data_IF_552359418054
#
_entry.id   IF_552359418054
#
_cell.length_a   1.000
_cell.length_b   1.000
_cell.length_c   1.000
_cell.angle_alpha   90.00
_cell.angle_beta   90.00
_cell.angle_gamma   90.00
#
_symmetry.space_group_name_H-M   'P 1'
#
loop_
_entity.id
_entity.type
_entity.pdbx_description
1 polymer ?
#
# COMPACT_ATOMS: atom_id res chain seq x y z
N UNK A 1 32.97 7.14 32.84
CA UNK A 1 32.00 6.13 32.96
C UNK A 1 31.46 6.82 31.29
N UNK A 2 31.84 5.49 30.93
CA UNK A 2 31.25 4.83 29.49
C UNK A 2 30.20 4.68 29.83
N UNK A 3 29.00 4.99 28.45
CA UNK A 3 27.83 4.51 28.42
C UNK A 3 27.74 3.41 27.56
N UNK A 4 27.94 2.14 27.63
CA UNK A 4 27.59 1.56 26.69
C UNK A 4 26.29 1.18 26.20
N UNK A 5 26.57 1.48 24.36
CA UNK A 5 25.76 1.71 23.01
C UNK A 5 25.10 -0.02 23.16
N UNK A 6 24.35 -0.47 23.62
CA UNK A 6 23.97 -2.11 23.47
C UNK A 6 23.02 -1.56 22.03
N UNK A 7 23.35 -1.98 20.90
CA UNK A 7 22.72 -1.97 19.73
C UNK A 7 21.99 -3.33 20.07
N UNK A 8 20.51 -3.03 20.49
CA UNK A 8 18.98 -3.68 20.28
C UNK A 8 19.53 -4.13 18.57
N UNK A 9 20.38 -5.68 18.39
CA UNK A 9 19.89 -6.19 17.28
C UNK A 9 18.49 -7.17 17.35
N UNK A 10 17.76 -6.77 15.83
CA UNK A 10 16.52 -6.80 16.12
C UNK A 10 16.93 -8.68 15.67
N UNK A 11 15.73 -9.41 16.51
CA UNK A 11 16.11 -10.70 17.13
C UNK A 11 15.61 -12.06 15.59
N UNK A 12 15.72 -11.59 14.61
CA UNK A 12 14.89 -12.16 13.36
C UNK A 12 15.92 -12.28 11.92
N UNK A 13 16.55 -12.92 11.62
CA UNK A 13 17.58 -13.61 10.93
C UNK A 13 17.41 -13.42 9.75
N UNK A 14 16.32 -12.36 9.08
CA UNK A 14 16.35 -11.73 8.19
C UNK A 14 17.73 -10.74 7.90
N UNK A 15 19.10 -10.57 7.84
CA UNK A 15 19.58 -9.09 7.45
C UNK A 15 18.84 -8.25 6.96
N UNK A 16 18.04 -7.09 7.78
CA UNK A 16 17.87 -6.07 7.25
C UNK A 16 19.08 -5.56 6.36
N UNK A 17 18.53 -5.33 4.90
CA UNK A 17 19.18 -5.47 3.63
C UNK A 17 20.63 -4.84 3.87
N UNK A 18 21.49 -5.41 3.86
CA UNK A 18 22.74 -4.98 4.48
C UNK A 18 23.33 -3.95 3.38
N UNK A 19 23.96 -2.91 4.34
CA UNK A 19 23.80 -1.80 3.87
C UNK A 19 22.61 -0.66 2.89
N UNK A 20 21.43 -0.95 3.71
CA UNK A 20 20.49 0.86 3.12
C UNK A 20 22.02 1.88 4.02
N UNK A 21 22.42 2.57 3.17
CA UNK A 21 23.47 3.62 3.35
C UNK A 21 23.31 4.01 4.68
N UNK A 22 25.05 4.37 5.43
CA UNK A 22 25.30 4.88 6.56
C UNK A 22 24.37 5.97 6.96
N UNK A 23 23.84 6.47 5.95
CA UNK A 23 22.88 8.13 6.11
C UNK A 23 21.83 7.44 7.17
N UNK A 24 21.64 8.22 7.69
CA UNK A 24 20.38 8.46 8.80
C UNK A 24 18.63 8.36 7.85
N UNK A 25 18.00 7.68 8.48
CA UNK A 25 16.95 7.74 7.55
C UNK A 25 16.20 8.93 7.84
N UNK A 26 15.78 9.43 6.19
CA UNK A 26 15.41 10.61 6.46
C UNK A 26 13.66 10.43 6.31
N UNK A 27 12.64 10.64 7.00
CA UNK A 27 11.23 10.48 6.84
C UNK A 27 10.41 11.33 5.24
N UNK A 28 11.71 12.27 4.70
CA UNK A 28 11.45 12.45 3.16
C UNK A 28 10.88 11.12 2.06
N UNK A 29 12.06 9.98 2.40
CA UNK A 29 11.93 8.88 1.54
C UNK A 29 10.62 7.94 1.94
N UNK A 30 9.63 8.11 2.63
CA UNK A 30 8.14 7.85 2.93
C UNK A 30 7.06 8.11 1.50
N UNK A 31 6.97 7.32 0.61
CA UNK A 31 6.65 7.46 -0.29
C UNK A 31 4.66 7.16 -0.30
N UNK A 32 4.25 6.32 0.79
CA UNK A 32 3.41 6.15 1.66
C UNK A 32 2.54 7.42 2.18
N UNK A 33 1.46 8.32 1.76
CA UNK A 33 1.20 9.65 2.50
C UNK A 33 0.38 9.26 3.85
N UNK A 34 -0.07 7.90 4.24
CA UNK A 34 -0.56 7.54 4.94
C UNK A 34 0.43 6.80 6.66
N UNK A 35 1.68 6.37 5.71
CA UNK A 35 2.90 5.89 6.79
C UNK A 35 3.40 7.31 6.46
N UNK A 36 3.89 8.11 6.05
CA UNK A 36 4.31 9.00 6.49
C UNK A 36 3.84 10.17 7.69
N UNK A 37 2.51 10.41 7.16
CA UNK A 37 1.28 10.81 8.56
C UNK A 37 1.53 10.06 9.33
N UNK A 38 1.10 8.99 9.79
CA UNK A 38 1.94 8.18 10.90
C UNK A 38 2.89 8.25 11.77
N UNK A 39 4.15 8.34 10.94
CA UNK A 39 4.91 8.84 11.80
C UNK A 39 5.65 10.34 11.43
N UNK A 40 4.93 11.24 11.15
CA UNK A 40 4.83 12.80 11.79
C UNK A 40 3.77 12.97 12.64
N UNK A 41 2.27 12.65 12.78
CA UNK A 41 2.06 12.66 14.03
C UNK A 41 2.43 11.81 15.43
N UNK A 42 3.26 10.90 15.28
CA UNK A 42 3.92 10.13 16.47
C UNK A 42 3.46 9.29 16.34
N UNK A 43 2.08 8.52 15.87
CA UNK A 43 1.85 6.98 15.77
C UNK A 43 2.41 5.89 15.10
N UNK A 44 2.95 6.78 14.37
CA UNK A 44 4.25 5.03 14.23
C UNK A 44 5.57 5.77 14.79
N UNK A 45 6.40 4.96 15.29
CA UNK A 45 7.70 4.87 15.75
C UNK A 45 8.85 4.59 15.05
N UNK A 46 10.20 4.71 14.38
CA UNK A 46 10.94 4.66 13.32
C UNK A 46 12.37 5.35 14.36
N UNK A 47 13.63 3.73 13.93
CA UNK A 47 14.47 3.74 14.22
C UNK A 47 15.00 5.47 13.29
N UNK A 48 16.21 5.46 13.40
CA UNK A 48 17.84 6.13 12.66
C UNK A 48 17.94 5.20 11.63
N UNK A 49 17.19 4.07 11.40
CA UNK A 49 17.30 3.22 9.99
C UNK A 49 16.64 2.91 9.45
N UNK A 50 15.11 3.60 9.56
CA UNK A 50 13.90 3.60 9.49
C UNK A 50 13.25 2.22 9.59
N UNK A 51 13.33 1.66 10.86
CA UNK A 51 12.50 0.05 11.23
C UNK A 51 11.47 1.09 12.27
N UNK A 52 10.30 0.42 11.81
CA UNK A 52 8.82 0.77 12.64
C UNK A 52 8.54 0.14 13.02
N UNK A 53 8.26 0.28 14.29
CA UNK A 53 7.83 -0.53 15.57
C UNK A 53 5.87 -0.29 15.47
N UNK A 54 5.25 -1.19 15.94
CA UNK A 54 3.62 -0.59 15.91
C UNK A 54 2.78 -0.87 14.82
N UNK A 55 2.92 -1.27 13.79
CA UNK A 55 2.47 -0.91 12.49
C UNK A 55 1.36 -1.59 12.39
N UNK A 56 1.45 -2.78 12.65
CA UNK A 56 -0.06 -3.47 13.17
C UNK A 56 -1.23 -3.01 14.00
N UNK A 57 -0.78 -2.47 14.96
CA UNK A 57 -1.69 -1.68 15.64
C UNK A 57 -2.25 -0.20 15.04
N UNK A 58 -1.08 0.26 14.36
CA UNK A 58 -1.71 1.72 13.91
C UNK A 58 -1.89 1.30 12.60
N UNK A 59 -2.45 0.16 11.59
CA UNK A 59 -3.13 -0.48 10.71
C UNK A 59 -4.28 -1.03 11.23
N UNK A 60 -4.55 -1.44 12.06
CA UNK A 60 -5.82 -1.78 12.75
C UNK A 60 -6.57 -0.69 13.50
N UNK A 61 -5.97 0.13 14.10
CA UNK A 61 -6.92 0.91 15.30
C UNK A 61 -7.18 2.49 14.80
N UNK A 62 -5.59 2.51 14.11
CA UNK A 62 -6.21 4.12 13.55
C UNK A 62 -6.54 3.95 11.92
N UNK A 63 -6.06 3.04 10.81
CA UNK A 63 -6.75 2.64 9.56
C UNK A 63 -7.54 1.56 9.62
N UNK A 64 -7.55 1.04 10.44
CA UNK A 64 -9.04 -0.09 10.59
C UNK A 64 -8.93 -1.14 9.92
N UNK A 65 -7.70 -1.59 9.33
CA UNK A 65 -7.59 -2.61 8.75
C UNK A 65 -7.91 -4.03 9.64
N UNK A 66 -8.38 -5.10 8.64
CA UNK A 66 -8.80 -6.05 9.40
C UNK A 66 -6.96 -6.84 9.24
N UNK A 67 -7.31 -8.13 10.27
CA UNK A 67 -6.00 -9.05 10.18
C UNK A 67 -5.31 -9.76 8.80
N UNK A 68 -6.23 -9.66 7.82
CA UNK A 68 -5.68 -10.34 6.56
C UNK A 68 -5.20 -9.21 6.00
N UNK A 69 -5.28 -7.81 5.58
CA UNK A 69 -5.34 -6.51 5.03
C UNK A 69 -3.74 -6.48 5.42
N UNK A 70 -3.98 -6.36 6.62
CA UNK A 70 -2.24 -6.16 7.31
C UNK A 70 -1.31 -6.68 7.07
N UNK A 71 -1.63 -8.56 6.87
CA UNK A 71 -0.61 -9.47 6.93
C UNK A 71 -0.33 -9.23 5.47
N UNK A 72 -1.21 -8.95 4.46
CA UNK A 72 -0.75 -8.75 3.33
C UNK A 72 0.12 -7.47 2.88
N UNK A 73 -0.24 -6.35 3.45
CA UNK A 73 0.74 -5.12 3.27
C UNK A 73 1.92 -5.18 4.06
N UNK A 74 2.31 -6.09 5.42
CA UNK A 74 3.91 -6.37 5.68
C UNK A 74 3.99 -7.33 4.85
N UNK A 75 3.56 -8.17 4.09
CA UNK A 75 4.80 -9.03 3.38
C UNK A 75 4.73 -8.63 1.65
N UNK A 76 4.26 -7.62 1.40
CA UNK A 76 3.99 -7.09 0.03
C UNK A 76 5.43 -5.87 0.48
N UNK A 77 5.57 -5.44 1.46
CA UNK A 77 6.57 -4.11 1.79
C UNK A 77 8.22 -5.11 1.89
N UNK A 78 8.04 -6.58 2.88
CA UNK A 78 9.00 -6.77 2.98
C UNK A 78 10.05 -7.92 2.09
N UNK A 79 9.58 -7.73 0.75
CA UNK A 79 10.12 -8.58 -0.54
C UNK A 79 10.27 -10.43 0.15
N UNK A 80 9.55 -10.52 0.66
CA UNK A 80 10.24 -11.75 1.46
C UNK A 80 10.15 -13.37 0.07
N UNK A 81 11.17 -13.64 0.56
CA UNK A 81 11.41 -15.15 -0.58
C UNK A 81 10.12 -16.47 0.45
N UNK A 82 10.23 -17.55 0.01
CA UNK A 82 8.95 -18.66 0.44
C UNK A 82 9.72 -18.91 1.65
N UNK A 83 10.98 -18.48 2.05
CA UNK A 83 11.19 -19.64 3.33
C UNK A 83 11.39 -18.59 4.47
N UNK A 84 10.89 -17.20 4.22
CA UNK A 84 10.65 -16.36 5.17
C UNK A 84 9.35 -15.55 5.19
N UNK A 85 8.12 -16.19 4.97
CA UNK A 85 6.73 -15.66 4.42
C UNK A 85 6.16 -15.66 6.18
N UNK A 86 6.33 -16.51 7.09
CA UNK A 86 6.17 -16.66 8.10
C UNK A 86 6.57 -15.51 9.00
N UNK A 87 7.89 -15.40 9.27
CA UNK A 87 8.50 -14.44 9.96
C UNK A 87 8.25 -13.09 9.41
N UNK A 88 8.14 -12.77 8.56
CA UNK A 88 7.37 -11.40 7.57
C UNK A 88 5.80 -10.98 8.12
N UNK A 89 5.26 -12.17 8.36
CA UNK A 89 3.75 -12.58 8.78
C UNK A 89 3.93 -11.73 10.06
N UNK A 90 4.46 -12.32 10.44
CA UNK A 90 4.65 -12.47 12.50
C UNK A 90 5.28 -10.86 12.59
N UNK A 91 6.21 -10.39 11.55
CA UNK A 91 6.90 -9.50 12.55
C UNK A 91 6.11 -8.26 12.79
N UNK A 92 6.41 -7.32 13.75
CA UNK A 92 5.83 -6.62 14.44
C UNK A 92 6.44 -4.98 13.84
N UNK A 93 7.56 -5.21 13.08
CA UNK A 93 8.62 -4.22 12.68
C UNK A 93 8.77 -4.65 10.83
N UNK A 94 8.96 -3.50 10.24
CA UNK A 94 8.83 -3.16 8.77
C UNK A 94 10.09 -1.86 8.71
N UNK A 95 10.47 -2.26 7.76
CA UNK A 95 11.79 -1.34 7.25
C UNK A 95 10.77 -0.02 6.43
N UNK A 96 10.80 0.73 6.42
CA UNK A 96 9.74 2.03 5.56
C UNK A 96 10.84 2.15 3.90
N UNK A 97 12.15 1.87 4.31
CA UNK A 97 13.05 2.45 3.21
C UNK A 97 12.88 1.14 2.07
N UNK A 98 12.36 -0.18 2.71
CA UNK A 98 11.57 -1.19 1.95
C UNK A 98 10.55 -1.06 0.88
N UNK A 99 9.69 -0.16 1.83
CA UNK A 99 8.90 0.20 0.53
C UNK A 99 9.24 0.65 -1.05
N UNK A 100 10.11 1.28 -1.12
CA UNK A 100 10.99 1.75 -2.51
C UNK A 100 11.48 0.29 -3.36
N UNK A 101 10.82 0.37 -3.97
CA UNK A 101 11.24 -1.10 -5.19
C UNK A 101 10.30 -2.42 -4.36
N UNK A 102 9.36 -2.45 -3.17
CA UNK A 102 8.97 -3.65 -2.84
C UNK A 102 8.00 -4.08 -4.02
N UNK A 103 6.64 -5.10 -3.53
CA UNK A 103 6.28 -5.70 -4.25
C UNK A 103 4.80 -4.67 -3.94
N UNK A 104 5.11 -3.59 -3.04
CA UNK A 104 4.04 -2.53 -3.26
C UNK A 104 4.26 -1.51 -4.21
N UNK A 105 5.34 -1.50 -4.37
CA UNK A 105 6.33 -0.72 -5.38
C UNK A 105 5.64 -0.32 -6.98
N UNK A 106 5.18 0.51 -7.37
CA UNK A 106 4.26 0.72 -8.79
C UNK A 106 4.83 1.80 -9.40
N UNK A 107 4.25 1.48 -11.17
CA UNK A 107 4.55 2.79 -12.03
C UNK A 107 3.14 3.69 -11.92
N UNK A 108 3.03 4.67 -11.99
CA UNK A 108 2.17 5.02 -12.03
C UNK A 108 1.24 5.70 -10.84
N UNK A 109 1.85 5.42 -9.34
CA UNK A 109 1.66 5.95 -8.19
C UNK A 109 0.96 7.36 -8.33
N UNK A 110 0.83 8.22 -7.56
CA UNK A 110 0.58 9.49 -7.70
C UNK A 110 1.74 10.31 -7.61
N UNK A 111 2.93 9.79 -8.08
CA UNK A 111 3.95 10.60 -7.86
C UNK A 111 4.51 11.83 -6.81
N UNK A 112 3.14 11.82 -6.23
CA UNK A 112 3.12 13.27 -5.20
C UNK A 112 4.53 13.43 -4.32
N UNK A 113 4.56 11.71 -3.80
CA UNK A 113 5.40 11.56 -2.77
C UNK A 113 6.64 11.24 -3.24
N UNK A 114 7.19 10.61 -4.67
CA UNK A 114 7.91 9.28 -4.69
C UNK A 114 9.53 9.66 -4.73
N UNK A 115 9.55 10.91 -4.95
CA UNK A 115 11.11 11.52 -4.54
C UNK A 115 10.81 12.63 -3.82
N UNK A 116 10.21 12.96 -2.87
CA UNK A 116 9.85 13.94 -2.30
C UNK A 116 9.09 14.63 -2.63
N UNK A 117 7.97 15.96 -1.47
CA UNK A 117 7.15 16.37 -1.81
C UNK A 117 7.02 17.04 -3.55
N UNK A 118 6.21 16.68 -4.41
CA UNK A 118 5.97 17.49 -5.67
C UNK A 118 4.86 18.24 -5.65
N UNK A 119 4.72 19.65 -5.76
CA UNK A 119 2.99 20.43 -5.59
C UNK A 119 2.87 19.99 -7.02
N UNK A 120 3.68 20.45 -8.13
CA UNK A 120 3.17 20.13 -9.33
C UNK A 120 2.09 18.68 -9.48
N UNK A 121 2.63 18.30 -8.95
CA UNK A 121 1.79 16.80 -9.18
C UNK A 121 0.77 16.73 -8.28
N UNK A 122 0.60 17.41 -7.06
CA UNK A 122 -0.57 17.52 -6.18
C UNK A 122 -1.41 18.70 -6.87
N UNK A 123 -0.68 19.63 -7.50
CA UNK A 123 -1.77 20.74 -8.35
C UNK A 123 -2.43 19.71 -9.32
N UNK A 124 -1.86 19.11 -10.27
CA UNK A 124 -2.25 18.11 -10.97
C UNK A 124 -3.31 17.14 -10.64
N UNK A 125 -3.10 16.54 -9.18
CA UNK A 125 -4.07 15.72 -8.85
C UNK A 125 -5.25 16.59 -8.69
N UNK A 126 -5.45 17.88 -7.79
CA UNK A 126 -6.47 18.83 -7.55
C UNK A 126 -7.08 19.51 -8.65
N UNK A 127 -6.26 19.00 -9.82
CA UNK A 127 -7.56 19.47 -11.32
C UNK A 127 -8.11 19.02 -12.18
N UNK A 128 -8.27 17.66 -11.59
CA UNK A 128 -9.03 16.36 -11.81
C UNK A 128 -10.83 17.18 -10.71
N UNK A 129 -10.33 17.92 -9.98
CA UNK A 129 -11.63 17.97 -8.81
C UNK A 129 -12.68 18.67 -9.96
N UNK A 130 -13.94 18.04 -10.23
CA UNK A 130 -14.72 18.95 -11.21
C UNK A 130 -15.66 19.75 -10.10
N UNK A 131 -15.65 20.22 -8.74
CA UNK A 131 -16.47 21.13 -8.64
C UNK A 131 -15.16 22.13 -7.53
N UNK A 132 -13.80 22.21 -7.67
CA UNK A 132 -13.04 22.76 -7.29
C UNK A 132 -13.01 22.75 -5.86
N UNK A 133 -14.00 21.56 -4.65
CA UNK A 133 -13.86 21.84 -3.66
C UNK A 133 -13.39 20.22 -3.16
N UNK A 134 -14.11 19.03 -3.98
CA UNK A 134 -13.59 17.41 -3.36
C UNK A 134 -13.23 17.23 -4.82
N UNK A 135 -12.56 15.56 -4.56
CA UNK A 135 -12.11 14.39 -5.41
C UNK A 135 -13.43 13.25 -5.20
N UNK A 136 -13.64 13.25 -6.23
CA UNK A 136 -15.03 12.05 -6.13
C UNK A 136 -13.75 10.90 -6.70
N UNK A 137 -14.49 9.48 -6.15
CA UNK A 137 -13.59 8.28 -7.05
C UNK A 137 -13.55 8.48 -8.74
N UNK A 138 -15.15 8.98 -9.44
CA UNK A 138 -14.45 9.14 -10.61
C UNK A 138 -13.45 10.32 -11.57
N UNK A 139 -13.15 11.31 -10.44
CA UNK A 139 -12.32 12.49 -10.45
C UNK A 139 -10.97 11.66 -10.49
N UNK A 140 -11.01 11.19 -9.82
CA UNK A 140 -9.10 10.27 -9.02
C UNK A 140 -8.91 9.27 -10.30
N UNK A 141 -9.99 8.63 -10.77
CA UNK A 141 -10.31 7.51 -11.67
C UNK A 141 -9.65 8.46 -12.93
N UNK A 142 -10.32 9.73 -13.51
CA UNK A 142 -9.42 10.47 -14.16
C UNK A 142 -7.93 10.87 -14.21
N UNK A 143 -7.76 11.47 -13.01
CA UNK A 143 -6.28 11.52 -12.66
C UNK A 143 -5.59 10.47 -13.05
N UNK A 144 -5.74 9.03 -12.15
CA UNK A 144 -4.93 7.83 -12.63
C UNK A 144 -4.96 7.69 -13.91
N UNK A 145 -5.82 7.67 -14.96
CA UNK A 145 -5.78 7.32 -16.27
C UNK A 145 -4.68 8.37 -16.80
N UNK A 146 -4.56 9.69 -16.74
CA UNK A 146 -3.94 10.55 -16.65
C UNK A 146 -2.03 10.33 -16.10
N UNK A 147 -2.30 9.36 -15.25
CA UNK A 147 -0.48 8.70 -14.65
C UNK A 147 -0.57 7.42 -15.67
N UNK A 148 -1.20 6.54 -16.18
CA UNK A 148 -1.13 5.52 -16.83
C UNK A 148 -0.88 6.04 -18.75
N UNK A 149 -1.14 7.61 -18.38
CA UNK A 149 -1.00 7.68 -20.08
C UNK A 149 0.90 8.12 -20.05
N UNK A 150 1.46 8.75 -18.59
CA UNK A 150 2.72 9.05 -18.50
C UNK A 150 3.37 7.56 -18.63
N UNK A 151 2.90 6.80 -17.73
CA UNK A 151 3.68 5.32 -17.05
C UNK A 151 3.25 4.36 -17.22
N UNK A 152 2.72 3.70 -18.78
CA UNK A 152 1.60 2.93 -18.67
C UNK A 152 2.02 1.27 -17.86
N UNK A 153 0.99 0.64 -17.62
CA UNK A 153 1.39 -0.83 -16.84
C UNK A 153 -0.02 -1.27 -15.95
N UNK A 154 -0.51 -2.67 -16.21
CA UNK A 154 -1.09 -2.90 -15.48
C UNK A 154 -1.22 -3.10 -14.08
N UNK A 155 -0.35 -3.29 -13.54
CA UNK A 155 0.25 -3.33 -12.32
C UNK A 155 0.05 -2.06 -11.24
N UNK A 156 0.62 -0.51 -12.30
CA UNK A 156 0.36 0.29 -11.87
C UNK A 156 -1.10 0.79 -12.21
N UNK A 157 -2.24 0.43 -12.90
CA UNK A 157 -3.44 0.35 -13.08
C UNK A 157 -4.18 -0.31 -11.99
N UNK A 158 -3.94 -1.82 -11.06
CA UNK A 158 -4.61 -2.49 -10.15
C UNK A 158 -3.83 -1.43 -9.09
N UNK A 159 -2.71 -1.57 -8.37
CA UNK A 159 -2.46 -0.75 -7.15
C UNK A 159 -2.62 1.06 -7.21
N UNK A 160 -2.52 1.83 -8.37
CA UNK A 160 -3.23 2.94 -8.38
C UNK A 160 -4.92 3.05 -8.06
N UNK A 161 -5.27 2.50 -8.09
CA UNK A 161 -6.70 2.17 -7.87
C UNK A 161 -7.05 1.72 -6.02
N UNK A 162 -6.70 0.98 -6.35
CA UNK A 162 -6.17 0.44 -4.66
C UNK A 162 -6.06 1.21 -4.08
N UNK A 163 -5.15 2.51 -4.36
CA UNK A 163 -4.62 3.44 -3.18
C UNK A 163 -5.53 4.41 -3.14
N UNK A 164 -6.18 5.07 -4.14
CA UNK A 164 -7.08 6.13 -4.14
C UNK A 164 -8.22 5.55 -3.91
N UNK A 165 -8.52 4.12 -3.92
CA UNK A 165 -9.91 3.90 -3.04
C UNK A 165 -9.54 3.99 -2.24
N UNK A 166 -8.02 3.52 -1.77
CA UNK A 166 -7.97 3.87 0.30
C UNK A 166 -8.13 5.05 0.64
N UNK A 167 -7.83 5.95 0.04
CA UNK A 167 -7.41 7.56 0.40
C UNK A 167 -8.95 7.47 0.59
N UNK A 168 -9.45 7.28 -0.24
CA UNK A 168 -11.31 7.73 -0.37
C UNK A 168 -12.09 7.09 1.03
N UNK A 169 -11.97 5.67 1.15
CA UNK A 169 -12.19 4.54 1.89
C UNK A 169 -11.68 5.11 3.35
N UNK A 170 -11.05 5.51 3.94
CA UNK A 170 -10.45 5.73 5.16
C UNK A 170 -10.58 6.93 5.64
N UNK A 171 -10.52 8.19 4.53
CA UNK A 171 -10.33 9.87 4.89
C UNK A 171 -11.83 10.57 4.61
N UNK A 172 -12.22 9.83 3.59
CA UNK A 172 -13.53 10.49 2.64
C UNK A 172 -15.18 10.36 3.53
N UNK A 173 -15.89 10.99 2.56
CA UNK A 173 -17.19 11.14 2.79
C UNK A 173 -18.01 10.38 1.91
N UNK A 174 -19.50 10.68 2.68
CA UNK A 174 -20.30 10.14 1.40
C UNK A 174 -21.14 11.32 0.88
N UNK A 175 -21.46 11.55 0.15
CA UNK A 175 -22.77 12.72 -0.24
C UNK A 175 -24.39 12.35 -0.20
N UNK A 176 -24.86 13.04 0.02
CA UNK A 176 -26.58 12.75 0.16
C UNK A 176 -27.23 11.74 -1.26
N UNK A 177 -26.40 11.85 -2.21
CA UNK A 177 -26.26 10.95 -3.47
C UNK A 177 -25.72 9.67 -3.64
N UNK A 178 -25.22 9.29 -2.56
CA UNK A 178 -24.07 8.33 -2.44
C UNK A 178 -22.86 8.18 -2.99
N UNK A 179 -22.28 9.32 -3.47
CA UNK A 179 -21.10 9.07 -3.76
C UNK A 179 -20.26 9.51 -3.27
N UNK A 180 -19.03 8.90 -3.38
CA UNK A 180 -17.63 8.86 -1.98
C UNK A 180 -16.85 9.68 -2.83
N UNK A 181 -16.17 10.59 -2.03
CA UNK A 181 -15.25 11.72 -2.05
C UNK A 181 -14.26 11.89 -0.76
N UNK A 182 -13.39 12.25 -0.77
CA UNK A 182 -12.28 13.19 -0.36
C UNK A 182 -12.27 15.02 -0.50
N UNK A 183 -12.53 15.21 0.40
CA UNK A 183 -11.62 17.13 0.46
C UNK A 183 -10.48 17.40 -0.27
N UNK A 184 -10.56 18.39 -0.99
CA UNK A 184 -9.37 18.99 -1.60
C UNK A 184 -8.52 19.39 -0.30
N UNK A 185 -8.77 20.31 0.58
CA UNK A 185 -8.02 20.36 1.70
C UNK A 185 -7.54 19.07 2.72
N UNK A 186 -8.43 17.95 2.45
CA UNK A 186 -7.90 16.68 3.50
C UNK A 186 -6.74 16.14 2.59
N UNK A 187 -7.03 15.69 1.16
CA UNK A 187 -6.06 15.25 0.42
C UNK A 187 -5.05 16.41 0.60
N UNK A 188 -4.86 17.83 0.45
CA UNK A 188 -3.50 18.42 0.32
C UNK A 188 -3.24 17.65 2.20
N UNK A 189 -3.67 18.15 2.93
CA UNK A 189 -3.27 17.64 4.39
C UNK A 189 -2.38 16.56 4.39
N UNK A 190 -2.93 15.26 4.01
CA UNK A 190 -2.02 13.78 3.77
C UNK A 190 -0.93 14.11 2.76
N UNK A 191 -0.97 14.77 1.90
CA UNK A 191 0.31 14.62 1.06
C UNK A 191 1.30 15.72 1.20
N UNK A 192 0.37 16.74 1.97
CA UNK A 192 1.78 18.46 1.66
C UNK A 192 1.91 18.10 3.55
N UNK A 193 1.13 18.49 4.08
CA UNK A 193 1.34 18.31 5.45
C UNK A 193 1.69 17.21 5.94
N UNK A 194 1.28 16.33 5.40
CA UNK A 194 1.62 14.61 6.19
C UNK A 194 0.81 15.21 7.44
N UNK A 195 -0.58 15.28 7.56
CA UNK A 195 -1.57 15.26 9.03
C UNK A 195 -2.62 14.52 8.30
N UNK A 196 -2.78 13.86 9.43
CA UNK A 196 -4.82 13.43 8.67
C UNK A 196 -5.58 14.52 8.87
N UNK A 197 -6.60 14.33 8.16
CA UNK A 197 -7.90 15.19 8.30
C UNK A 197 -8.28 15.82 9.61
N UNK A 198 -8.51 16.95 9.72
CA UNK A 198 -8.89 17.57 11.38
C UNK A 198 -9.93 16.63 12.16
N UNK A 199 -11.57 16.37 11.26
CA UNK A 199 -12.58 15.84 11.39
C UNK A 199 -12.55 14.29 11.38
N UNK A 200 -11.58 13.85 10.97
CA UNK A 200 -11.25 12.30 10.76
C UNK A 200 -11.19 11.43 12.35
N UNK A 201 -11.90 10.46 12.51
CA UNK A 201 -11.78 9.56 13.30
C UNK A 201 -11.85 8.18 13.10
N UNK A 202 -10.36 7.32 13.63
CA UNK A 202 -10.28 6.31 13.40
C UNK A 202 -11.94 5.27 13.10
N UNK A 203 -11.63 4.35 12.07
CA UNK A 203 -12.61 3.33 12.44
C UNK A 203 -12.39 1.69 12.75
N UNK A 204 -11.60 1.38 13.77
CA UNK A 204 -11.02 0.18 14.09
C UNK A 204 -11.56 -1.21 13.23
N UNK A 205 -11.16 -1.92 12.34
CA UNK A 205 -11.74 -3.41 11.77
C UNK A 205 -12.69 -2.93 11.08
N UNK A 206 -13.22 -1.10 10.34
CA UNK A 206 -13.99 -1.32 9.07
C UNK A 206 -13.12 -2.35 7.99
N UNK A 207 -11.77 -1.60 7.62
CA UNK A 207 -11.79 -1.59 6.26
C UNK A 207 -10.92 -3.50 6.14
N UNK A 208 -11.83 -4.56 5.20
CA UNK A 208 -11.43 -5.76 4.70
C UNK A 208 -11.45 -5.84 3.50
N UNK A 209 -10.59 -7.11 3.11
CA UNK A 209 -10.84 -7.29 1.44
C UNK A 209 -11.83 -7.39 0.27
N UNK A 210 -13.62 -7.22 1.33
CA UNK A 210 -14.70 -7.72 0.68
C UNK A 210 -14.53 -5.85 0.59
N UNK A 211 -14.60 -4.67 1.47
CA UNK A 211 -14.30 -3.33 1.45
C UNK A 211 -13.46 -3.31 0.53
N UNK A 212 -12.08 -3.58 0.64
CA UNK A 212 -11.11 -2.92 -0.66
C UNK A 212 -11.76 -3.76 -2.20
N UNK A 213 -12.29 -4.23 -2.48
CA UNK A 213 -12.59 -4.80 -3.21
C UNK A 213 -14.17 -4.25 -3.93
N UNK A 214 -15.16 -3.99 -3.22
CA UNK A 214 -15.82 -3.48 -3.44
C UNK A 214 -15.46 -1.44 -3.68
N UNK A 215 -14.12 -0.96 -3.17
CA UNK A 215 -14.12 0.27 -3.25
C UNK A 215 -13.66 0.36 -4.69
N UNK A 216 -12.62 -0.58 -5.08
CA UNK A 216 -11.58 -0.46 -6.50
C UNK A 216 -12.95 -1.25 -7.66
N UNK A 217 -13.75 -1.85 -7.44
CA UNK A 217 -14.96 -2.07 -8.35
C UNK A 217 -15.70 -0.80 -8.38
N UNK A 218 -15.85 0.03 -7.62
CA UNK A 218 -16.78 1.35 -7.49
C UNK A 218 -15.66 2.41 -8.29
N UNK A 219 -14.64 2.42 -8.22
CA UNK A 219 -13.78 3.41 -8.69
C UNK A 219 -13.44 3.21 -10.11
N UNK A 220 -13.51 1.49 -10.49
CA UNK A 220 -13.73 1.07 -12.55
C UNK A 220 -15.04 1.75 -12.66
N UNK A 221 -16.12 1.47 -12.02
CA UNK A 221 -17.57 1.69 -12.47
C UNK A 221 -17.61 3.13 -12.85
N UNK A 222 -17.40 3.99 -12.00
CA UNK A 222 -17.47 5.66 -11.89
C UNK A 222 -16.42 6.33 -13.66
N UNK A 223 -15.72 5.41 -13.83
CA UNK A 223 -14.80 5.92 -15.20
C UNK A 223 -15.15 5.32 -16.46
N UNK A 224 -16.33 4.62 -16.59
CA UNK A 224 -16.67 3.97 -17.82
C UNK A 224 -18.08 4.99 -18.25
N UNK A 225 -17.35 6.07 -18.92
CA UNK A 225 -17.98 6.81 -19.88
C UNK A 225 -17.42 5.56 -21.23
N UNK A 226 -16.35 4.87 -21.48
CA UNK A 226 -15.85 4.67 -22.30
C UNK A 226 -14.73 3.37 -22.22
N UNK A 227 -14.92 2.24 -21.87
CA UNK A 227 -13.87 0.78 -22.08
C UNK A 227 -14.00 -0.12 -21.58
N UNK A 228 -13.80 -1.46 -21.86
CA UNK A 228 -13.46 -2.55 -22.12
C UNK A 228 -13.60 -3.52 -20.78
N UNK A 229 -14.66 -4.84 -20.54
CA UNK A 229 -14.84 -5.48 -19.90
C UNK A 229 -13.88 -5.83 -18.43
N UNK A 230 -12.57 -6.38 -19.23
CA UNK A 230 -11.64 -7.44 -18.88
C UNK A 230 -10.64 -7.13 -17.32
N UNK A 231 -11.39 -5.75 -16.77
CA UNK A 231 -10.53 -5.50 -15.44
C UNK A 231 -11.79 -6.16 -14.28
N UNK A 232 -12.97 -5.95 -14.22
CA UNK A 232 -13.86 -6.79 -13.56
C UNK A 232 -13.70 -8.06 -13.08
N UNK A 233 -12.74 -9.13 -14.02
CA UNK A 233 -13.03 -10.49 -14.10
C UNK A 233 -12.01 -10.77 -13.23
N UNK A 234 -10.82 -10.49 -12.99
CA UNK A 234 -9.66 -10.66 -12.47
C UNK A 234 -10.03 -10.77 -10.69
N UNK A 235 -11.01 -9.65 -10.61
CA UNK A 235 -11.49 -9.50 -9.07
C UNK A 235 -12.57 -10.16 -8.76
N UNK A 236 -13.53 -10.85 -9.52
CA UNK A 236 -14.63 -10.93 -8.98
C UNK A 236 -14.60 -13.21 -9.35
N UNK A 237 -13.72 -13.79 -10.17
CA UNK A 237 -14.09 -15.10 -10.04
C UNK A 237 -13.18 -15.90 -9.25
N UNK A 238 -13.09 -15.45 -7.74
CA UNK A 238 -12.59 -16.10 -7.12
C UNK A 238 -13.91 -17.11 -6.25
N UNK A 239 -15.31 -16.48 -5.98
CA UNK A 239 -16.01 -16.85 -5.41
C UNK A 239 -17.08 -17.83 -5.89
N UNK A 240 -16.30 -18.86 -7.37
CA UNK A 240 -17.17 -20.08 -7.86
C UNK A 240 -16.65 -20.93 -8.15
N UNK A 241 -15.59 -21.73 -7.16
CA UNK A 241 -14.71 -23.04 -7.25
C UNK A 241 -14.52 -23.08 -5.72
N UNK A 242 -15.12 -24.00 -4.72
CA UNK A 242 -15.07 -25.36 -3.94
C UNK A 242 -13.67 -25.97 -4.49
N UNK A 243 -12.80 -25.89 -4.19
CA UNK A 243 -11.90 -26.60 -4.37
C UNK A 243 -10.29 -26.49 -4.70
N UNK A 244 -8.98 -26.38 -3.47
CA UNK A 244 -7.44 -26.30 -3.89
C UNK A 244 -7.37 -25.14 -3.78
N UNK A 245 -7.04 -24.39 -2.95
CA UNK A 245 -6.00 -22.70 -2.72
C UNK A 245 -4.82 -22.29 -4.26
N UNK A 246 -5.34 -22.24 -4.49
CA UNK A 246 -4.70 -21.13 -5.65
C UNK A 246 -4.56 -19.39 -5.36
N UNK A 247 -3.53 -19.01 -4.77
CA UNK A 247 -3.34 -17.69 -4.40
C UNK A 247 -2.35 -17.30 -5.76
N UNK A 248 -3.43 -16.42 -6.81
CA UNK A 248 -2.74 -15.62 -8.08
C UNK A 248 -1.65 -15.07 -7.63
N UNK A 249 -1.08 -14.55 -6.68
CA UNK A 249 0.42 -14.39 -6.89
C UNK A 249 1.73 -14.93 -7.15
N UNK A 250 1.17 -16.10 -7.27
CA UNK A 250 2.60 -16.82 -7.74
C UNK A 250 2.81 -17.35 -9.03
N UNK A 251 1.45 -16.20 -10.50
CA UNK A 251 1.92 -17.06 -11.42
C UNK A 251 3.15 -16.10 -12.18
N UNK A 252 4.14 -16.85 -12.19
CA UNK A 252 5.73 -15.85 -12.88
C UNK A 252 6.64 -16.74 -13.05
N UNK A 253 6.43 -17.91 -12.11
CA UNK A 253 7.57 -18.90 -12.77
C UNK A 253 7.19 -20.29 -13.34
N UNK A 254 7.46 -20.63 -13.90
CA UNK A 254 6.74 -22.00 -14.68
C UNK A 254 8.12 -22.86 -13.41
N UNK A 255 7.78 -23.08 -12.42
CA UNK A 255 8.53 -24.91 -12.04
C UNK A 255 8.39 -25.93 -12.69
N UNK A 256 9.88 -26.72 -13.13
CA UNK A 256 9.42 -28.09 -13.65
C UNK A 256 8.75 -28.63 -12.59
N UNK A 257 7.82 -29.80 -12.42
CA UNK A 257 7.76 -30.28 -11.00
C UNK A 257 8.52 -31.83 -10.80
N UNK A 258 9.42 -32.13 -12.45
CA UNK A 258 10.26 -32.87 -12.12
C UNK A 258 11.72 -32.65 -12.18
N UNK A 259 12.13 -30.97 -12.17
CA UNK A 259 13.02 -30.86 -11.60
C UNK A 259 13.16 -30.48 -9.95
N UNK A 260 11.56 -29.98 -9.17
CA UNK A 260 11.76 -30.14 -8.12
C UNK A 260 11.89 -30.96 -7.43
N UNK A 261 11.11 -32.12 -7.64
CA UNK A 261 11.59 -33.66 -7.29
C UNK A 261 13.14 -33.96 -7.63
N UNK A 262 14.02 -34.20 -8.19
CA UNK A 262 15.14 -34.12 -8.27
C UNK A 262 16.35 -33.51 -7.09
N UNK A 263 15.75 -32.07 -6.85
CA UNK A 263 16.33 -31.72 -5.74
C UNK A 263 15.86 -32.47 -4.39
N UNK A 264 15.44 -32.57 -4.14
CA UNK A 264 13.98 -33.32 -2.60
C UNK A 264 15.15 -34.73 -2.38
N UNK A 265 15.70 -35.54 -3.47
CA UNK A 265 16.18 -37.33 -3.43
C UNK A 265 17.42 -36.94 -2.96
N UNK A 266 18.33 -35.80 -3.35
CA UNK A 266 19.41 -35.94 -2.27
C UNK A 266 19.55 -35.95 -1.10
N UNK A 267 19.13 -35.38 -0.39
CA UNK A 267 18.31 -34.66 0.99
C UNK A 267 17.74 -35.91 1.69
N UNK A 268 17.77 -37.06 1.32
CA UNK A 268 17.28 -38.60 2.11
C UNK A 268 18.29 -39.51 1.64
N UNK A 269 19.38 -39.39 1.66
CA UNK A 269 20.32 -40.00 2.24
C UNK A 269 21.61 -39.44 3.71
#
# INVERSE_FOLDING_TARGET
>A
MQIHNHASVCPYGHKAPTQADDKPFDIEEIPCPVLKTGVREGRLQVDEYGNCKGLNDFLKDDIGAKYMLRKVAVLGANRTSADGVWDAITSDSFNLRALKGSNLDHNADSQILRNGFSQERLDKALSFSSDGERLTLKDLRKYQESLLEEEPGQRGEVFGSAEFSLVVEVFGRTDAEGNRFIMNKDFVRLFKDNRFPEDWNPRPGHLGFYQLGSAVAEFFADGSSDQDPGVTAALSTQEAKKGAAACPFMQGQTVDPAEAARHHADKLQ
#
